data_IF_028693361463
#
_entry.id   IF_028693361463
#
_cell.length_a   1.000
_cell.length_b   1.000
_cell.length_c   1.000
_cell.angle_alpha   90.00
_cell.angle_beta   90.00
_cell.angle_gamma   90.00
#
_symmetry.space_group_name_H-M   'P 1'
#
loop_
_entity.id
_entity.type
_entity.pdbx_description
1 polymer ?
#
# COMPACT_ATOMS: atom_id res chain seq x y z
N UNK A 1 22.17 17.36 -51.61
CA UNK A 1 22.53 17.26 -50.18
C UNK A 1 21.29 17.99 -49.46
N UNK A 2 20.17 17.56 -48.75
CA UNK A 2 18.90 17.46 -48.43
C UNK A 2 19.20 17.59 -46.76
N UNK A 3 19.26 18.96 -46.23
CA UNK A 3 19.26 18.87 -44.34
C UNK A 3 18.15 18.31 -44.19
N UNK A 4 18.57 17.34 -43.00
CA UNK A 4 17.43 16.94 -41.97
C UNK A 4 17.64 17.83 -40.66
N UNK A 5 16.05 18.66 -40.81
CA UNK A 5 15.80 19.45 -39.47
C UNK A 5 16.06 18.29 -38.18
N UNK A 6 16.96 18.76 -37.06
CA UNK A 6 16.48 17.95 -36.41
C UNK A 6 15.48 18.56 -34.92
N UNK A 7 14.24 18.45 -35.28
CA UNK A 7 13.29 18.85 -34.42
C UNK A 7 13.77 18.48 -33.03
N UNK A 8 14.19 19.09 -32.26
CA UNK A 8 14.24 18.60 -30.65
C UNK A 8 13.33 18.57 -30.23
N UNK A 9 12.13 17.50 -29.80
CA UNK A 9 10.88 17.39 -29.03
C UNK A 9 11.50 18.12 -27.69
N UNK A 10 11.21 19.26 -27.26
CA UNK A 10 10.39 20.17 -25.83
C UNK A 10 9.68 18.89 -25.38
N UNK A 11 10.23 18.33 -24.00
CA UNK A 11 9.33 17.67 -23.46
C UNK A 11 8.19 19.07 -22.39
N UNK A 12 6.68 18.79 -22.33
CA UNK A 12 6.42 20.04 -22.18
C UNK A 12 6.69 19.83 -20.58
N UNK A 13 6.39 21.37 -20.44
CA UNK A 13 7.40 21.72 -18.88
C UNK A 13 6.25 21.42 -17.59
N UNK A 14 4.92 21.23 -17.95
CA UNK A 14 3.49 20.23 -17.10
C UNK A 14 4.40 19.31 -16.19
N UNK A 15 5.63 18.37 -16.87
CA UNK A 15 6.49 17.59 -15.79
C UNK A 15 7.29 17.59 -14.65
N UNK A 16 7.36 18.72 -14.56
CA UNK A 16 8.48 19.68 -13.59
C UNK A 16 7.47 20.15 -12.68
N UNK A 17 6.28 20.66 -12.33
CA UNK A 17 5.69 21.35 -11.47
C UNK A 17 4.16 20.67 -10.68
N UNK A 18 3.76 19.21 -11.16
CA UNK A 18 2.64 18.67 -10.48
C UNK A 18 2.96 18.58 -8.79
N UNK A 19 2.23 19.45 -8.56
CA UNK A 19 2.38 19.47 -7.05
C UNK A 19 1.59 18.36 -6.59
N UNK A 20 2.61 17.52 -5.53
CA UNK A 20 1.68 16.34 -4.71
C UNK A 20 0.71 16.65 -3.48
N UNK A 21 -0.25 16.19 -3.88
CA UNK A 21 -1.76 16.59 -3.30
C UNK A 21 -1.78 15.46 -1.59
N UNK A 22 -1.54 15.95 -0.36
CA UNK A 22 -1.16 15.22 0.72
C UNK A 22 -2.56 15.40 1.26
N UNK A 23 -3.03 14.18 1.82
CA UNK A 23 -4.17 14.06 2.64
C UNK A 23 -4.07 13.40 3.59
N UNK A 24 -4.65 13.50 4.57
CA UNK A 24 -4.63 13.42 5.94
C UNK A 24 -5.93 13.07 6.75
N UNK A 25 -6.40 11.95 7.28
CA UNK A 25 -7.19 11.21 8.14
C UNK A 25 -7.01 11.36 9.53
N UNK A 26 -7.28 11.54 10.48
CA UNK A 26 -6.72 12.09 11.88
C UNK A 26 -8.17 11.89 13.00
N UNK A 27 -9.03 10.90 13.60
CA UNK A 27 -9.61 10.79 14.11
C UNK A 27 -8.99 9.63 15.71
N UNK A 28 -9.03 10.04 16.86
CA UNK A 28 -8.38 9.38 17.61
C UNK A 28 -9.18 9.45 19.16
N UNK A 29 -9.76 8.62 19.95
CA UNK A 29 -10.53 8.51 20.84
C UNK A 29 -9.69 7.71 21.95
N UNK A 30 -8.79 8.69 22.80
CA UNK A 30 -8.15 8.19 23.91
C UNK A 30 -8.81 6.88 24.63
N UNK A 31 -10.39 7.83 25.23
CA UNK A 31 -11.19 7.54 26.16
C UNK A 31 -11.59 5.79 26.06
N UNK A 32 -11.75 5.29 24.68
CA UNK A 32 -12.43 4.72 23.94
C UNK A 32 -11.81 3.74 23.22
N UNK A 33 -9.90 4.00 23.29
CA UNK A 33 -9.07 3.31 22.46
C UNK A 33 -9.18 2.89 21.32
N UNK A 34 -9.88 3.56 20.55
CA UNK A 34 -10.43 3.73 19.03
C UNK A 34 -9.99 4.57 18.45
N UNK A 35 -9.51 4.55 17.13
CA UNK A 35 -9.40 5.98 15.97
C UNK A 35 -8.21 4.77 14.95
N UNK A 36 -8.52 6.20 14.03
CA UNK A 36 -7.68 5.74 12.88
C UNK A 36 -7.23 7.52 12.40
N UNK A 37 -5.48 6.84 12.03
CA UNK A 37 -4.77 7.48 11.57
C UNK A 37 -4.78 7.14 9.79
N UNK A 38 -3.83 8.24 9.31
CA UNK A 38 -3.54 7.92 7.85
C UNK A 38 -2.96 8.99 7.25
N UNK A 39 -2.29 9.04 5.91
CA UNK A 39 -1.82 9.76 5.36
C UNK A 39 -1.55 9.20 4.16
N UNK A 40 -2.13 10.29 3.12
CA UNK A 40 -2.16 9.66 1.71
C UNK A 40 -1.32 10.87 0.41
N UNK A 41 -0.69 10.40 -0.45
CA UNK A 41 -0.35 11.25 -1.54
C UNK A 41 -0.68 10.99 -3.09
N UNK A 42 -1.39 11.92 -3.80
CA UNK A 42 -1.78 12.07 -4.68
C UNK A 42 -0.92 12.26 -5.65
N UNK A 43 -1.51 12.80 -7.21
CA UNK A 43 -0.55 13.08 -8.38
C UNK A 43 0.80 13.18 -7.89
N UNK A 44 1.54 11.64 -7.57
CA UNK A 44 2.66 11.46 -7.57
C UNK A 44 3.53 11.26 -8.86
N UNK A 45 4.77 11.11 -9.09
CA UNK A 45 5.33 10.91 -10.30
C UNK A 45 5.13 9.83 -11.11
N UNK A 46 4.71 9.72 -12.32
CA UNK A 46 3.81 8.57 -13.28
C UNK A 46 2.95 8.46 -12.94
N UNK A 47 2.00 9.33 -12.06
CA UNK A 47 0.44 9.39 -11.92
C UNK A 47 0.03 8.43 -10.78
N UNK A 48 0.99 7.74 -9.87
CA UNK A 48 0.74 7.40 -8.67
C UNK A 48 -0.07 8.12 -7.93
N UNK A 49 -0.47 6.88 -6.69
CA UNK A 49 -0.70 7.52 -5.37
C UNK A 49 -0.49 6.74 -4.29
N UNK A 50 -0.25 6.86 -3.31
CA UNK A 50 0.46 6.02 -2.28
C UNK A 50 -0.28 6.45 -0.80
N UNK A 51 -0.34 5.26 0.00
CA UNK A 51 -1.27 5.69 1.82
C UNK A 51 -0.61 4.86 2.69
N UNK A 52 -0.68 5.47 3.85
CA UNK A 52 -0.15 4.29 4.70
C UNK A 52 -1.18 4.65 6.15
N UNK A 53 -1.27 4.07 6.98
CA UNK A 53 -2.57 4.18 8.14
C UNK A 53 -1.85 3.33 9.09
N UNK A 54 -3.09 3.50 10.17
CA UNK A 54 -3.05 2.75 11.66
C UNK A 54 -4.33 2.99 11.87
N UNK A 55 -5.22 1.95 12.40
CA UNK A 55 -6.24 2.08 13.16
C UNK A 55 -6.44 1.47 14.26
N UNK A 56 -7.00 1.63 15.41
CA UNK A 56 -6.99 1.55 16.81
C UNK A 56 -8.37 0.75 17.23
N UNK A 57 -8.45 -0.30 17.44
CA UNK A 57 -9.94 -0.56 18.26
C UNK A 57 -9.24 -1.50 19.88
N UNK A 58 -10.43 -1.35 20.47
CA UNK A 58 -10.66 -1.88 21.78
C UNK A 58 -9.49 -3.35 22.11
N UNK A 59 -9.31 -4.19 21.17
CA UNK A 59 -8.32 -5.43 21.07
C UNK A 59 -7.78 -5.94 20.37
N UNK A 60 -7.81 -4.54 19.11
CA UNK A 60 -7.21 -4.58 17.75
C UNK A 60 -6.18 -3.78 17.26
N UNK A 61 -5.35 -3.41 17.31
CA UNK A 61 -4.47 -2.51 15.99
C UNK A 61 -4.02 -3.21 14.97
N UNK A 62 -4.59 -2.55 13.72
CA UNK A 62 -4.24 -2.91 12.66
C UNK A 62 -3.68 -1.78 11.44
N UNK A 63 -2.86 -1.95 10.08
CA UNK A 63 -3.00 -0.75 9.53
C UNK A 63 -2.40 -1.73 8.45
N UNK A 64 -1.41 -0.53 7.55
CA UNK A 64 -0.89 -0.99 6.18
C UNK A 64 -0.38 0.57 5.31
N UNK A 65 0.42 -0.22 4.23
CA UNK A 65 0.50 1.01 3.30
C UNK A 65 -0.02 0.07 1.92
N UNK A 66 -0.12 1.46 0.88
CA UNK A 66 -0.87 0.77 -0.49
C UNK A 66 0.30 2.30 -1.29
N UNK A 67 0.56 1.55 -2.76
CA UNK A 67 0.70 2.90 -3.37
C UNK A 67 0.41 1.63 -5.06
N UNK A 68 -0.36 2.48 -6.39
CA UNK A 68 -0.70 2.08 -7.31
C UNK A 68 -0.63 3.51 -8.37
N UNK A 69 -0.92 2.99 -9.11
CA UNK A 69 -1.72 4.22 -10.46
C UNK A 69 -3.12 3.94 -10.09
N UNK A 70 -4.01 4.90 -9.96
CA UNK A 70 -5.63 5.04 -9.29
C UNK A 70 -6.08 4.56 -10.69
N UNK A 71 -7.26 3.27 -10.73
CA UNK A 71 -7.53 2.62 -11.20
C UNK A 71 -6.94 1.37 -12.23
N UNK A 72 -5.56 1.40 -11.58
CA UNK A 72 -4.60 0.36 -12.37
C UNK A 72 -3.99 -0.74 -10.96
N UNK A 73 -4.45 -1.83 -11.96
CA UNK A 73 -3.87 -3.50 -11.09
C UNK A 73 -2.22 -2.97 -11.21
N UNK A 74 -1.72 -2.82 -12.20
CA UNK A 74 -0.57 -3.03 -12.68
C UNK A 74 0.32 -2.40 -11.92
N UNK A 75 1.64 -2.58 -11.53
CA UNK A 75 2.26 -1.87 -10.63
C UNK A 75 1.82 -1.62 -9.21
N UNK A 76 0.66 -2.35 -8.76
CA UNK A 76 0.12 -1.78 -7.49
C UNK A 76 0.89 -3.11 -6.34
N UNK A 77 1.38 -2.30 -5.16
CA UNK A 77 2.29 -2.45 -3.98
C UNK A 77 1.26 -2.19 -2.59
N UNK A 78 1.18 -3.36 -1.83
CA UNK A 78 0.94 -2.82 -0.49
C UNK A 78 1.27 -4.03 0.46
N UNK A 79 0.84 -3.81 1.68
CA UNK A 79 0.78 -4.32 3.12
C UNK A 79 -0.26 -4.42 3.78
N UNK A 80 -0.19 -5.08 4.73
CA UNK A 80 -1.50 -4.73 5.76
C UNK A 80 -0.21 -5.96 7.12
N UNK A 81 -1.03 -5.28 8.14
CA UNK A 81 -1.04 -5.67 9.62
C UNK A 81 -2.46 -6.00 10.44
N UNK A 82 -2.00 -7.16 11.22
CA UNK A 82 -3.44 -7.20 11.92
C UNK A 82 -2.87 -7.72 13.61
N UNK A 83 -2.95 -6.82 14.71
CA UNK A 83 -2.61 -7.59 16.00
C UNK A 83 -4.08 -7.43 16.63
N UNK A 84 -4.45 -8.75 16.92
CA UNK A 84 -5.46 -8.93 18.38
C UNK A 84 -5.00 -9.59 19.18
N UNK A 85 -5.97 -10.39 20.13
CA UNK A 85 -6.00 -11.35 21.14
C UNK A 85 -5.07 -12.27 20.45
N UNK A 86 -5.93 -12.64 20.26
CA UNK A 86 -5.58 -13.79 18.84
C UNK A 86 -4.86 -14.50 18.25
N UNK A 87 -4.56 -13.53 17.51
CA UNK A 87 -3.63 -13.73 16.28
C UNK A 87 -2.65 -12.13 15.89
N UNK A 88 -1.61 -12.56 15.16
CA UNK A 88 -0.75 -11.53 15.04
C UNK A 88 -0.76 -11.96 13.24
N UNK A 89 -1.18 -10.92 11.84
CA UNK A 89 -1.46 -11.08 10.58
C UNK A 89 -0.35 -9.83 10.13
N UNK A 90 0.30 -10.59 9.11
CA UNK A 90 1.55 -9.69 8.82
C UNK A 90 1.03 -10.25 7.26
N UNK A 91 1.05 -9.15 6.14
CA UNK A 91 0.33 -9.46 4.85
C UNK A 91 1.32 -8.49 3.53
N UNK A 92 1.85 -9.20 2.44
CA UNK A 92 2.54 -7.87 1.18
C UNK A 92 1.44 -8.51 -0.07
N UNK A 93 1.21 -7.81 -0.41
CA UNK A 93 0.98 -8.13 -2.22
C UNK A 93 1.49 -6.75 -3.19
N UNK A 94 1.73 -7.45 -4.31
CA UNK A 94 2.18 -6.99 -5.27
C UNK A 94 1.87 -7.19 -6.65
N UNK A 95 1.50 -6.31 -7.62
CA UNK A 95 0.87 -6.77 -9.06
C UNK A 95 1.91 -6.26 -10.54
N UNK A 96 2.55 -7.31 -10.58
CA UNK A 96 3.92 -6.84 -11.65
C UNK A 96 3.38 -7.83 -13.14
N UNK A 97 3.84 -7.40 -14.41
CA UNK A 97 3.60 -8.24 -15.39
C UNK A 97 2.02 -9.03 -15.33
N UNK A 98 1.18 -8.50 -15.27
CA UNK A 98 -0.10 -9.45 -15.08
C UNK A 98 0.03 -10.68 -14.32
N UNK A 99 0.96 -10.68 -13.39
CA UNK A 99 0.49 -11.48 -12.11
C UNK A 99 0.68 -10.45 -10.82
N UNK A 100 -0.14 -11.37 -10.02
CA UNK A 100 -0.04 -11.00 -8.95
C UNK A 100 0.24 -11.90 -7.47
N UNK A 101 0.72 -11.32 -6.52
CA UNK A 101 1.63 -12.21 -6.00
C UNK A 101 0.81 -11.85 -4.38
N UNK A 102 0.28 -12.43 -3.32
CA UNK A 102 0.15 -12.24 -1.93
C UNK A 102 0.53 -13.33 -1.18
N UNK A 103 1.40 -12.85 -0.25
CA UNK A 103 1.60 -13.46 1.10
C UNK A 103 1.37 -12.86 2.16
N UNK A 104 1.00 -14.10 3.14
CA UNK A 104 0.70 -13.76 4.64
C UNK A 104 1.24 -14.34 5.76
N UNK A 105 1.62 -13.79 7.20
CA UNK A 105 1.93 -14.90 7.72
C UNK A 105 0.94 -14.44 8.89
N UNK A 106 0.80 -15.64 9.52
CA UNK A 106 -0.11 -15.56 10.42
C UNK A 106 0.32 -16.43 11.63
N UNK A 107 0.61 -15.63 13.04
CA UNK A 107 0.70 -16.34 14.22
C UNK A 107 -0.61 -16.39 15.06
N UNK A 108 -0.52 -17.32 14.98
CA UNK A 108 -2.15 -17.75 16.09
C UNK A 108 -1.17 -17.60 17.70
N UNK A 109 -2.02 -16.68 18.67
CA UNK A 109 -0.97 -16.42 19.65
C UNK A 109 -1.44 -17.46 21.09
N UNK A 110 -2.16 -18.34 20.57
CA UNK A 110 -3.54 -19.21 21.84
C UNK A 110 -2.43 -20.47 21.43
N UNK A 111 -2.12 -20.79 20.55
CA UNK A 111 -1.15 -22.17 19.67
C UNK A 111 0.00 -22.23 19.89
N UNK A 112 0.97 -20.61 19.37
CA UNK A 112 2.24 -20.67 19.26
C UNK A 112 2.41 -21.16 17.80
N UNK A 113 1.24 -21.41 16.92
CA UNK A 113 1.52 -21.90 15.22
C UNK A 113 2.00 -20.88 14.42
N UNK A 114 2.82 -20.63 13.63
CA UNK A 114 2.86 -19.66 12.25
C UNK A 114 2.50 -20.47 11.40
N UNK A 115 1.82 -19.70 10.33
CA UNK A 115 1.11 -20.20 9.06
C UNK A 115 1.58 -19.14 7.90
N UNK A 116 2.15 -19.60 6.85
CA UNK A 116 2.43 -19.15 5.99
C UNK A 116 1.13 -18.91 4.61
N UNK A 117 0.73 -18.22 4.16
CA UNK A 117 0.15 -18.52 3.05
C UNK A 117 0.25 -17.81 1.99
N UNK A 118 0.63 -17.85 0.58
CA UNK A 118 0.75 -17.67 -0.42
C UNK A 118 -0.39 -17.96 -1.39
N UNK A 119 -0.84 -16.50 -1.88
CA UNK A 119 -1.96 -16.22 -2.93
C UNK A 119 -3.42 -17.32 -2.23
N UNK A 120 -3.54 -17.12 -1.44
CA UNK A 120 -4.88 -17.89 -0.61
C UNK A 120 -4.41 -19.05 -0.11
N UNK A 121 -3.16 -19.86 -0.58
CA UNK A 121 -2.84 -21.09 0.24
C UNK A 121 -1.93 -21.08 1.21
N UNK A 122 -2.32 -22.47 2.00
CA UNK A 122 -1.57 -22.33 2.87
C UNK A 122 -0.01 -23.17 2.53
N UNK A 123 0.78 -22.72 2.87
CA UNK A 123 2.03 -23.47 2.62
C UNK A 123 2.64 -24.18 3.52
N UNK A 124 2.76 -25.44 3.25
CA UNK A 124 3.80 -26.16 4.46
C UNK A 124 5.78 -25.42 4.91
N UNK A 125 5.65 -25.09 5.95
CA UNK A 125 7.31 -24.62 6.33
C UNK A 125 8.04 -25.66 6.95
#
# INVERSE_FOLDING_TARGET
MRASSLTLAFAPLSALAQGINITETNEVDLANGTGNLGWGATDLPFGYSAGVGFNFAENEIGGGFNGAVPGQAEGAFGCGYTVNSTNVVLGLGATLGNQSIGVEVVQDKTTGAVKVVVNGKEVTL
#
